data_IF_789403806901
#
_entry.id   IF_789403806901
#
_cell.length_a   1.000
_cell.length_b   1.000
_cell.length_c   1.000
_cell.angle_alpha   90.00
_cell.angle_beta   90.00
_cell.angle_gamma   90.00
#
_symmetry.space_group_name_H-M   'P 1'
#
loop_
_entity.id
_entity.type
_entity.pdbx_description
1 polymer ?
#
# COMPACT_ATOMS: atom_id res chain seq x y z
N UNK A 1 -1.20 34.93 5.82
CA UNK A 1 -1.43 33.46 6.23
C UNK A 1 -1.33 32.59 4.56
N UNK A 2 -1.95 33.54 3.90
CA UNK A 2 -2.03 32.76 2.73
C UNK A 2 -0.86 32.08 2.06
N UNK A 3 0.35 32.84 2.08
CA UNK A 3 1.59 31.86 1.30
C UNK A 3 1.79 31.06 2.57
N UNK A 4 1.61 31.17 3.50
CA UNK A 4 1.93 29.88 4.67
C UNK A 4 0.85 28.71 4.26
N UNK A 5 0.08 28.83 4.35
CA UNK A 5 -1.09 27.77 3.31
C UNK A 5 -0.49 26.98 2.04
N UNK A 6 0.22 27.82 1.45
CA UNK A 6 0.34 27.01 -0.21
C UNK A 6 1.33 26.39 0.31
N UNK A 7 2.69 27.38 0.94
CA UNK A 7 3.93 26.60 1.92
C UNK A 7 3.50 25.67 2.08
N UNK A 8 3.04 25.18 3.03
CA UNK A 8 2.19 23.50 3.49
C UNK A 8 1.69 22.71 2.92
N UNK A 9 0.58 23.13 1.84
CA UNK A 9 -0.39 22.44 0.76
C UNK A 9 0.98 21.78 -0.45
N UNK A 10 1.90 22.52 -0.51
CA UNK A 10 3.15 22.00 -1.60
C UNK A 10 3.99 21.16 -1.18
N UNK A 11 4.36 21.40 0.16
CA UNK A 11 5.54 20.54 1.06
C UNK A 11 4.41 19.13 1.64
N UNK A 12 3.60 19.28 1.73
CA UNK A 12 2.49 17.74 1.98
C UNK A 12 2.29 17.20 0.96
N UNK A 13 1.68 17.46 0.14
CA UNK A 13 1.51 17.00 -1.38
C UNK A 13 3.05 16.42 -2.01
N UNK A 14 3.91 16.82 -2.05
CA UNK A 14 5.63 16.94 -2.60
C UNK A 14 6.62 16.09 -1.80
N UNK A 15 6.02 15.51 -0.45
CA UNK A 15 6.82 14.63 0.74
C UNK A 15 5.79 13.38 0.31
N UNK A 16 4.31 13.38 -0.49
CA UNK A 16 3.81 11.88 -0.62
C UNK A 16 3.98 11.89 -1.52
N UNK A 17 4.00 12.63 -2.89
CA UNK A 17 4.57 12.38 -4.34
C UNK A 17 5.94 11.50 -4.07
N UNK A 18 7.05 11.58 -3.26
CA UNK A 18 8.51 11.54 -3.49
C UNK A 18 8.39 9.87 -2.44
N UNK A 19 7.77 10.25 -1.42
CA UNK A 19 6.97 8.50 -0.84
C UNK A 19 6.90 7.47 -1.82
N UNK A 20 5.95 8.24 -2.46
CA UNK A 20 5.07 7.03 -3.51
C UNK A 20 5.76 6.67 -4.88
N UNK A 21 6.59 7.73 -5.17
CA UNK A 21 7.53 7.22 -6.40
C UNK A 21 8.77 6.08 -5.69
N UNK A 22 8.93 6.45 -4.76
CA UNK A 22 10.30 5.56 -4.25
C UNK A 22 9.97 4.57 -4.00
N UNK A 23 8.74 4.20 -3.38
CA UNK A 23 7.73 2.73 -2.94
C UNK A 23 7.88 2.13 -3.75
N UNK A 24 7.06 3.10 -5.14
CA UNK A 24 6.90 2.39 -6.49
C UNK A 24 7.93 1.80 -7.42
N UNK A 25 9.22 2.69 -7.16
CA UNK A 25 10.98 1.91 -8.03
C UNK A 25 10.97 0.67 -6.96
N UNK A 26 11.22 0.89 -5.65
CA UNK A 26 11.78 -0.16 -4.87
C UNK A 26 11.11 -1.70 -4.86
N UNK A 27 9.03 -1.57 -5.44
CA UNK A 27 8.22 -2.29 -5.71
C UNK A 27 8.61 -2.94 -6.90
N UNK A 28 9.16 -2.13 -7.60
CA UNK A 28 9.72 -2.52 -9.27
C UNK A 28 11.03 -3.53 -9.44
N UNK A 29 11.72 -2.80 -8.38
CA UNK A 29 12.98 -3.38 -8.39
C UNK A 29 13.54 -4.83 -7.59
N UNK A 30 12.21 -4.76 -6.57
CA UNK A 30 11.85 -6.15 -5.78
C UNK A 30 11.53 -7.12 -6.82
N UNK A 31 10.56 -6.76 -8.04
CA UNK A 31 9.97 -8.17 -8.70
C UNK A 31 10.99 -8.11 -10.13
N UNK A 32 12.06 -7.50 -9.82
CA UNK A 32 13.29 -7.53 -10.88
C UNK A 32 12.56 -7.26 -12.48
N UNK A 33 11.57 -6.33 -11.96
CA UNK A 33 10.75 -5.59 -13.25
C UNK A 33 10.22 -6.67 -14.18
N UNK A 34 9.67 -7.72 -13.42
CA UNK A 34 9.34 -9.24 -14.44
C UNK A 34 7.52 -8.45 -15.30
N UNK A 35 7.33 -7.48 -15.06
CA UNK A 35 6.33 -6.85 -15.64
C UNK A 35 6.44 -7.11 -17.12
N UNK A 36 7.83 -5.79 -16.99
CA UNK A 36 8.62 -5.65 -18.63
C UNK A 36 8.26 -6.75 -19.21
N UNK A 37 8.80 -7.85 -18.95
CA UNK A 37 9.14 -9.29 -19.31
C UNK A 37 7.60 -9.87 -19.95
N UNK A 38 6.67 -10.11 -18.98
CA UNK A 38 5.37 -10.05 -19.39
C UNK A 38 4.58 -9.38 -20.55
N UNK A 39 4.92 -8.16 -20.52
CA UNK A 39 3.97 -6.92 -21.77
C UNK A 39 4.81 -7.76 -23.13
N UNK A 40 6.60 -7.86 -23.28
CA UNK A 40 6.77 -7.65 -24.38
C UNK A 40 6.56 -9.60 -24.50
N UNK A 41 6.47 -10.35 -23.68
CA UNK A 41 6.11 -11.38 -24.57
C UNK A 41 7.01 -12.40 -23.79
N UNK A 42 7.41 -13.95 -23.68
CA UNK A 42 8.02 -14.64 -23.76
C UNK A 42 9.00 -14.84 -24.67
N UNK A 43 10.23 -15.12 -24.65
CA UNK A 43 10.83 -15.52 -25.79
C UNK A 43 10.44 -16.96 -26.21
N UNK A 44 10.43 -17.48 -27.53
CA UNK A 44 10.09 -18.44 -28.18
C UNK A 44 11.66 -19.32 -28.50
N UNK A 45 11.28 -20.30 -27.62
CA UNK A 45 12.78 -21.35 -27.63
C UNK A 45 12.65 -22.39 -29.16
N UNK A 46 13.56 -21.91 -30.05
CA UNK A 46 13.56 -22.67 -30.67
C UNK A 46 14.73 -23.08 -31.67
N UNK A 47 15.29 -23.39 -32.27
CA UNK A 47 16.82 -23.94 -32.80
C UNK A 47 17.40 -24.49 -31.54
N UNK A 48 19.10 -23.87 -32.18
CA UNK A 48 20.19 -24.15 -30.95
C UNK A 48 20.19 -23.21 -30.23
N UNK A 49 20.00 -23.82 -28.58
CA UNK A 49 19.77 -23.10 -27.26
C UNK A 49 21.57 -22.82 -26.96
N UNK A 50 21.82 -21.33 -26.55
CA UNK A 50 22.61 -20.77 -25.94
C UNK A 50 22.19 -20.64 -23.91
N UNK A 51 22.45 -22.18 -23.08
CA UNK A 51 22.45 -21.65 -21.67
C UNK A 51 22.85 -20.63 -21.43
N UNK A 52 23.68 -20.16 -21.29
CA UNK A 52 24.49 -19.03 -20.97
C UNK A 52 23.57 -17.44 -21.42
N UNK A 53 23.27 -17.70 -22.51
CA UNK A 53 22.47 -16.05 -22.96
C UNK A 53 20.72 -16.69 -22.54
N UNK A 54 20.43 -17.52 -21.96
CA UNK A 54 19.47 -17.99 -22.19
C UNK A 54 18.43 -17.76 -20.42
N UNK A 55 19.72 -17.57 -19.79
CA UNK A 55 19.74 -17.68 -18.04
C UNK A 55 19.00 -16.68 -17.49
N UNK A 56 18.08 -17.25 -16.65
CA UNK A 56 17.01 -15.92 -16.07
C UNK A 56 15.95 -15.00 -17.01
N UNK A 57 16.04 -15.13 -18.57
CA UNK A 57 14.82 -15.24 -19.71
C UNK A 57 13.71 -15.93 -19.40
N UNK A 58 12.63 -14.75 -19.42
CA UNK A 58 11.33 -15.51 -19.55
C UNK A 58 10.99 -16.43 -21.01
N UNK A 59 10.74 -17.16 -20.95
CA UNK A 59 11.05 -18.19 -22.41
C UNK A 59 9.56 -18.89 -22.36
N UNK A 60 9.20 -19.48 -23.59
CA UNK A 60 7.85 -20.38 -24.12
C UNK A 60 8.67 -21.59 -25.28
N UNK A 61 8.14 -22.95 -24.43
CA UNK A 61 8.19 -24.35 -25.36
C UNK A 61 7.37 -24.78 -25.71
N UNK A 62 6.65 -25.29 -26.61
CA UNK A 62 5.90 -26.18 -26.90
C UNK A 62 6.34 -27.60 -26.62
N UNK A 63 6.35 -28.27 -25.41
CA UNK A 63 6.80 -29.59 -25.17
C UNK A 63 6.19 -30.74 -25.64
N UNK A 64 6.70 -31.25 -26.34
CA UNK A 64 6.52 -32.66 -27.03
C UNK A 64 6.69 -33.85 -26.74
N UNK A 65 7.98 -34.07 -25.63
CA UNK A 65 8.67 -35.43 -25.84
C UNK A 65 9.13 -34.87 -24.11
N UNK A 66 8.85 -36.12 -22.99
CA UNK A 66 8.88 -36.15 -21.74
C UNK A 66 9.12 -37.49 -21.53
N UNK A 67 10.73 -37.59 -21.30
CA UNK A 67 11.66 -38.86 -20.28
C UNK A 67 10.94 -39.82 -19.88
N UNK A 68 10.70 -38.77 -18.48
CA UNK A 68 10.55 -38.97 -16.97
C UNK A 68 10.29 -38.01 -15.93
N UNK A 69 10.14 -38.36 -14.88
CA UNK A 69 9.81 -37.48 -13.78
C UNK A 69 11.15 -37.29 -12.84
N UNK A 70 11.89 -37.17 -12.11
CA UNK A 70 13.36 -36.73 -11.49
C UNK A 70 13.26 -36.28 -10.27
N UNK A 71 11.94 -35.29 -9.99
CA UNK A 71 12.31 -35.16 -8.43
C UNK A 71 10.23 -34.48 -8.14
N UNK A 72 9.81 -34.82 -7.09
CA UNK A 72 8.89 -33.90 -6.24
C UNK A 72 9.05 -33.14 -5.24
N UNK A 73 8.88 -31.90 -5.12
CA UNK A 73 8.46 -31.06 -4.03
C UNK A 73 7.22 -31.16 -2.88
N UNK A 74 7.28 -31.53 -1.91
CA UNK A 74 6.28 -31.92 -1.05
C UNK A 74 6.19 -30.64 0.26
N UNK A 75 5.05 -30.22 0.42
CA UNK A 75 5.07 -29.61 1.34
C UNK A 75 3.94 -30.05 2.52
N UNK A 76 4.66 -30.07 3.77
CA UNK A 76 4.34 -30.62 5.45
C UNK A 76 3.50 -29.60 6.18
N UNK A 77 1.94 -29.55 6.42
CA UNK A 77 1.31 -28.98 7.24
C UNK A 77 1.46 -29.03 9.04
N UNK A 78 2.26 -28.43 9.46
CA UNK A 78 2.39 -28.75 10.70
C UNK A 78 1.25 -29.08 11.78
N UNK A 79 -0.25 -28.50 11.55
CA UNK A 79 -0.82 -28.83 12.47
C UNK A 79 -1.50 -29.78 12.08
N UNK A 80 -1.36 -29.79 11.02
CA UNK A 80 -2.61 -31.12 10.41
C UNK A 80 -1.65 -32.78 10.08
N UNK A 81 -0.26 -32.58 9.81
CA UNK A 81 0.66 -33.55 9.61
C UNK A 81 0.51 -34.00 8.06
N UNK A 82 -0.30 -33.38 7.39
CA UNK A 82 -1.12 -33.73 5.60
C UNK A 82 0.55 -33.01 4.70
N UNK A 83 0.98 -34.33 4.33
CA UNK A 83 2.11 -33.85 3.36
C UNK A 83 1.04 -33.60 1.86
N UNK A 84 1.55 -32.82 0.49
CA UNK A 84 1.00 -32.35 -0.45
C UNK A 84 2.39 -32.00 -1.40
N UNK A 85 2.12 -32.55 -2.59
CA UNK A 85 3.04 -32.59 -3.55
C UNK A 85 2.57 -30.91 -4.08
N UNK A 86 3.56 -29.89 -3.97
CA UNK A 86 3.47 -28.59 -4.48
C UNK A 86 3.70 -28.26 -5.89
N UNK A 87 4.92 -29.19 -6.29
CA UNK A 87 5.41 -29.09 -8.13
C UNK A 87 6.37 -30.46 -8.16
N UNK A 88 6.10 -30.88 -9.40
CA UNK A 88 6.87 -31.62 -10.18
C UNK A 88 7.83 -31.03 -10.88
N UNK A 89 9.04 -32.16 -11.47
CA UNK A 89 10.24 -32.16 -12.03
C UNK A 89 10.08 -32.74 -13.25
N UNK A 90 10.34 -32.67 -14.58
CA UNK A 90 10.35 -33.84 -15.29
C UNK A 90 11.62 -33.49 -16.24
N UNK A 91 11.70 -34.94 -16.62
CA UNK A 91 12.92 -34.76 -17.82
C UNK A 91 12.03 -34.45 -19.51
N UNK A 92 12.49 -32.94 -20.09
CA UNK A 92 12.36 -32.84 -21.49
C UNK A 92 13.70 -33.62 -22.18
N UNK A 93 13.06 -33.40 -23.65
CA UNK A 93 13.72 -33.76 -24.72
C UNK A 93 13.10 -32.76 -25.87
N UNK A 94 14.35 -32.01 -25.98
CA UNK A 94 14.32 -31.42 -26.96
C UNK A 94 14.93 -31.23 -28.46
N UNK A 95 14.70 -31.61 -29.96
CA UNK A 95 14.90 -31.73 -30.80
C UNK A 95 14.53 -30.63 -32.28
N UNK A 96 15.15 -30.31 -32.41
CA UNK A 96 15.69 -29.29 -33.81
C UNK A 96 16.26 -30.04 -34.84
N UNK A 97 15.20 -30.41 -35.65
CA UNK A 97 15.55 -31.60 -37.38
C UNK A 97 16.35 -30.14 -37.86
N UNK A 98 16.29 -28.69 -38.32
CA UNK A 98 16.67 -27.84 -38.96
C UNK A 98 18.13 -27.92 -38.53
N UNK A 99 18.47 -27.88 -37.29
CA UNK A 99 20.11 -27.13 -37.01
C UNK A 99 20.56 -28.86 -36.38
N UNK A 100 19.74 -29.71 -36.36
CA UNK A 100 20.65 -31.21 -36.02
C UNK A 100 20.78 -31.08 -34.42
N UNK A 101 19.69 -30.63 -33.19
CA UNK A 101 20.32 -30.39 -32.02
C UNK A 101 19.22 -30.68 -31.18
N UNK A 102 19.98 -31.53 -30.30
CA UNK A 102 19.24 -32.30 -29.45
C UNK A 102 19.60 -32.23 -28.09
N UNK A 103 18.82 -31.62 -27.12
CA UNK A 103 18.69 -31.24 -25.58
C UNK A 103 18.03 -31.88 -24.89
N UNK A 104 18.32 -32.72 -23.81
CA UNK A 104 18.02 -33.06 -22.46
C UNK A 104 17.74 -31.58 -21.49
N UNK A 105 16.22 -31.08 -20.81
CA UNK A 105 16.75 -30.26 -19.77
C UNK A 105 15.45 -30.05 -19.01
N UNK A 106 15.58 -29.71 -17.75
CA UNK A 106 14.28 -29.95 -16.84
C UNK A 106 13.45 -28.97 -16.85
N UNK A 107 12.08 -29.55 -16.79
CA UNK A 107 10.77 -28.66 -16.63
C UNK A 107 10.53 -28.84 -15.27
N UNK A 108 10.39 -27.72 -14.82
CA UNK A 108 9.27 -27.73 -13.23
C UNK A 108 8.17 -27.01 -12.95
N UNK A 109 6.94 -27.58 -13.25
CA UNK A 109 5.83 -27.01 -12.91
C UNK A 109 5.07 -27.40 -11.99
N UNK A 110 4.31 -26.54 -11.56
CA UNK A 110 3.47 -26.77 -9.97
C UNK A 110 2.33 -28.32 -10.28
N UNK A 111 2.24 -28.60 -9.08
CA UNK A 111 1.23 -29.75 -9.27
C UNK A 111 -0.15 -29.62 -9.85
N UNK A 112 -0.70 -28.63 -9.91
CA UNK A 112 -1.92 -28.24 -11.21
C UNK A 112 -1.50 -28.32 -12.50
N UNK A 113 -0.10 -27.89 -12.64
CA UNK A 113 -0.17 -28.00 -14.43
C UNK A 113 0.68 -29.24 -14.78
N UNK A 114 0.57 -30.29 -13.98
CA UNK A 114 1.06 -31.01 -14.45
C UNK A 114 0.50 -32.19 -15.86
N UNK A 115 -0.24 -31.78 -15.62
CA UNK A 115 -1.55 -33.19 -16.08
C UNK A 115 -1.03 -32.87 -17.84
N UNK A 116 -0.77 -31.94 -18.70
CA UNK A 116 -0.10 -31.77 -19.60
C UNK A 116 1.02 -32.32 -20.19
N UNK A 117 2.08 -32.48 -18.98
CA UNK A 117 3.37 -33.32 -19.35
C UNK A 117 3.03 -34.71 -19.11
N UNK A 118 2.57 -35.19 -17.86
CA UNK A 118 1.88 -36.38 -17.91
C UNK A 118 1.22 -36.71 -18.48
N UNK A 119 0.25 -36.50 -19.35
CA UNK A 119 -0.12 -36.85 -20.92
C UNK A 119 1.36 -37.53 -21.68
N UNK A 120 1.83 -36.47 -21.86
CA UNK A 120 2.86 -36.59 -22.94
C UNK A 120 4.11 -37.58 -22.89
N UNK A 121 4.47 -37.99 -21.15
CA UNK A 121 4.82 -38.58 -20.91
C UNK A 121 4.27 -40.50 -20.67
N UNK A 122 3.06 -40.37 -20.26
CA UNK A 122 2.26 -41.54 -20.33
C UNK A 122 2.19 -42.02 -22.13
N UNK A 123 1.79 -41.41 -22.87
CA UNK A 123 1.62 -41.69 -24.08
C UNK A 123 2.92 -42.36 -24.90
N UNK A 124 3.81 -41.28 -24.76
CA UNK A 124 5.63 -42.04 -24.88
C UNK A 124 5.75 -43.44 -24.40
N UNK A 125 5.40 -43.43 -23.15
CA UNK A 125 5.36 -45.20 -22.36
C UNK A 125 4.49 -46.12 -22.73
N UNK A 126 3.17 -45.62 -23.32
CA UNK A 126 2.41 -46.69 -24.29
C UNK A 126 2.97 -47.02 -25.42
N UNK A 127 4.36 -46.57 -25.99
CA UNK A 127 4.57 -46.49 -27.52
C UNK A 127 3.97 -45.74 -28.45
N UNK A 128 3.14 -44.30 -27.99
CA UNK A 128 2.83 -44.01 -29.07
C UNK A 128 3.54 -42.46 -28.74
N UNK A 129 3.45 -42.19 -30.53
CA UNK A 129 3.42 -40.58 -30.26
C UNK A 129 3.24 -39.49 -29.78
N UNK A 130 3.02 -38.29 -28.76
CA UNK A 130 2.47 -38.04 -28.20
C UNK A 130 0.99 -37.13 -29.33
N UNK A 131 -0.05 -36.69 -28.63
CA UNK A 131 -1.43 -36.84 -29.35
C UNK A 131 -1.16 -35.06 -29.57
N UNK A 132 -0.54 -34.25 -28.71
CA UNK A 132 -0.66 -32.77 -28.90
C UNK A 132 0.61 -32.68 -27.84
N UNK A 133 1.52 -31.37 -28.43
CA UNK A 133 1.93 -30.60 -27.59
C UNK A 133 1.84 -30.05 -25.93
N UNK A 134 2.37 -29.66 -25.41
CA UNK A 134 1.89 -29.02 -24.33
C UNK A 134 2.81 -27.96 -23.85
N UNK A 135 2.34 -26.68 -23.95
CA UNK A 135 3.44 -25.13 -23.94
C UNK A 135 3.73 -24.88 -22.12
N UNK A 136 4.68 -25.02 -22.20
CA UNK A 136 5.07 -24.55 -20.63
C UNK A 136 5.86 -23.12 -21.04
N UNK A 137 5.46 -22.12 -20.01
CA UNK A 137 6.12 -20.91 -19.83
C UNK A 137 6.88 -20.29 -18.61
N UNK A 138 7.77 -20.07 -18.42
CA UNK A 138 8.70 -19.82 -17.16
C UNK A 138 9.81 -19.12 -17.63
N UNK A 139 10.75 -18.90 -16.47
CA UNK A 139 12.12 -18.59 -16.23
C UNK A 139 13.03 -19.73 -16.70
N UNK A 140 13.94 -19.92 -17.57
CA UNK A 140 15.28 -20.52 -17.83
C UNK A 140 15.80 -20.30 -17.24
N UNK A 141 16.50 -21.65 -16.12
CA UNK A 141 17.55 -21.31 -14.98
C UNK A 141 18.27 -22.31 -14.86
N UNK A 142 19.79 -22.23 -14.82
CA UNK A 142 20.60 -23.57 -14.46
C UNK A 142 19.94 -23.84 -12.79
N UNK A 143 19.85 -25.04 -12.91
CA UNK A 143 19.51 -26.04 -11.56
C UNK A 143 20.20 -25.86 -10.58
N UNK A 144 20.26 -25.49 -9.37
CA UNK A 144 21.16 -26.14 -7.98
C UNK A 144 20.74 -26.75 -7.48
N UNK A 145 21.40 -27.17 -6.33
CA UNK A 145 21.14 -28.01 -4.94
C UNK A 145 20.59 -29.25 -5.38
N UNK A 146 19.76 -29.48 -4.90
CA UNK A 146 19.01 -31.21 -4.63
C UNK A 146 18.22 -31.37 -6.28
N UNK A 147 18.14 -30.43 -6.49
CA UNK A 147 16.83 -30.59 -8.30
C UNK A 147 18.12 -30.70 -9.02
N UNK A 148 19.06 -30.12 -9.31
CA UNK A 148 20.79 -30.53 -10.10
C UNK A 148 21.11 -32.16 -9.38
N UNK A 149 20.95 -32.44 -7.97
CA UNK A 149 21.37 -33.70 -8.20
C UNK A 149 20.13 -34.70 -8.06
N UNK A 150 18.85 -34.80 -8.00
CA UNK A 150 18.31 -35.61 -8.53
C UNK A 150 18.45 -35.53 -10.08
N UNK A 151 18.63 -34.56 -10.57
CA UNK A 151 18.40 -34.82 -12.44
C UNK A 151 19.41 -35.26 -12.77
N UNK A 152 20.50 -35.56 -12.30
CA UNK A 152 22.03 -35.98 -12.12
C UNK A 152 21.66 -37.31 -12.07
N UNK A 153 21.04 -37.65 -11.16
CA UNK A 153 21.06 -39.00 -10.74
C UNK A 153 20.19 -39.95 -11.38
N UNK A 154 19.27 -39.43 -11.88
CA UNK A 154 17.93 -40.02 -12.35
C UNK A 154 18.87 -40.16 -13.82
N UNK A 155 19.62 -39.15 -14.89
CA UNK A 155 20.23 -39.40 -15.64
C UNK A 155 21.21 -40.91 -16.10
N UNK A 156 21.72 -40.75 -14.92
CA UNK A 156 22.86 -41.90 -14.95
C UNK A 156 22.26 -43.13 -14.78
N UNK A 157 21.29 -43.19 -13.59
CA UNK A 157 21.02 -44.59 -13.12
C UNK A 157 19.70 -44.75 -13.95
N UNK A 158 18.68 -44.11 -15.01
CA UNK A 158 17.17 -44.67 -16.04
C UNK A 158 17.26 -44.62 -17.41
N UNK A 159 18.32 -43.26 -17.72
CA UNK A 159 18.58 -42.97 -19.01
C UNK A 159 19.51 -43.14 -19.61
N UNK A 160 20.93 -43.17 -18.82
CA UNK A 160 22.28 -43.15 -19.61
C UNK A 160 22.57 -42.55 -20.47
N UNK A 161 22.09 -41.27 -20.90
CA UNK A 161 22.05 -40.03 -21.95
C UNK A 161 23.50 -39.89 -21.91
N UNK A 162 23.58 -39.40 -23.32
CA UNK A 162 25.00 -38.67 -23.57
C UNK A 162 25.45 -37.48 -23.06
N UNK A 163 25.84 -37.17 -22.70
CA UNK A 163 27.18 -36.13 -21.86
C UNK A 163 26.71 -34.62 -22.45
N UNK A 164 26.46 -34.72 -24.22
CA UNK A 164 26.50 -33.81 -24.86
C UNK A 164 25.13 -33.14 -25.24
N UNK A 165 24.69 -33.90 -25.09
CA UNK A 165 22.96 -33.82 -25.15
C UNK A 165 22.75 -33.06 -23.89
N UNK A 166 23.32 -33.23 -22.94
CA UNK A 166 22.39 -32.73 -21.57
C UNK A 166 23.19 -31.06 -21.11
N UNK A 167 21.76 -30.72 -20.42
CA UNK A 167 22.12 -29.13 -20.29
C UNK A 167 21.66 -29.20 -18.51
N UNK A 168 22.55 -28.42 -17.53
CA UNK A 168 21.90 -28.60 -16.04
C UNK A 168 21.17 -27.62 -15.84
N UNK A 169 19.95 -27.06 -16.61
CA UNK A 169 19.14 -26.03 -16.86
C UNK A 169 17.83 -26.43 -16.79
N UNK A 170 17.29 -25.87 -16.25
CA UNK A 170 15.31 -26.13 -16.60
C UNK A 170 14.59 -24.56 -16.94
N UNK A 171 13.28 -25.15 -17.15
CA UNK A 171 12.26 -24.32 -17.11
C UNK A 171 11.60 -23.97 -15.72
N UNK A 172 11.67 -23.12 -15.07
CA UNK A 172 10.64 -22.92 -13.83
C UNK A 172 9.34 -22.32 -14.07
N UNK A 173 8.38 -22.97 -14.61
CA UNK A 173 7.00 -23.09 -14.55
C UNK A 173 6.45 -21.62 -13.80
N UNK A 174 5.80 -20.50 -14.46
CA UNK A 174 4.86 -19.78 -13.65
C UNK A 174 5.89 -18.67 -12.91
N UNK A 175 7.22 -18.58 -13.37
CA UNK A 175 8.05 -17.78 -13.13
C UNK A 175 8.79 -16.26 -14.00
N UNK A 176 8.95 -15.39 -13.54
CA UNK A 176 9.27 -14.43 -14.55
C UNK A 176 10.81 -13.72 -13.90
N UNK A 177 11.85 -13.87 -14.40
CA UNK A 177 13.16 -13.51 -14.35
C UNK A 177 13.44 -13.74 -13.00
N UNK A 178 12.83 -15.19 -12.54
CA UNK A 178 13.42 -15.29 -11.72
C UNK A 178 12.79 -15.44 -10.46
N UNK A 179 11.59 -15.23 -10.59
CA UNK A 179 10.55 -14.61 -9.38
C UNK A 179 9.14 -15.49 -9.58
N UNK A 180 8.56 -15.56 -8.76
CA UNK A 180 7.01 -16.30 -8.89
C UNK A 180 6.25 -14.98 -9.68
N UNK A 181 5.47 -15.53 -10.69
CA UNK A 181 4.72 -14.74 -11.50
C UNK A 181 3.47 -13.90 -10.47
N UNK A 182 3.27 -15.10 -9.71
CA UNK A 182 1.92 -14.35 -9.11
C UNK A 182 2.46 -12.71 -7.83
N UNK A 183 3.47 -13.49 -7.57
CA UNK A 183 4.11 -12.55 -6.68
C UNK A 183 4.73 -11.19 -7.03
N UNK A 184 5.11 -11.38 -8.18
CA UNK A 184 5.26 -10.09 -9.89
C UNK A 184 4.17 -9.36 -10.15
N UNK A 185 3.12 -9.42 -9.63
CA UNK A 185 1.88 -8.88 -10.19
C UNK A 185 1.50 -9.12 -8.81
N UNK A 186 1.99 -9.06 -7.79
CA UNK A 186 1.01 -8.57 -6.31
C UNK A 186 1.81 -7.11 -6.39
N UNK A 187 3.39 -7.40 -6.49
CA UNK A 187 4.25 -6.08 -6.05
C UNK A 187 3.79 -5.22 -7.24
N UNK A 188 3.96 -5.45 -8.26
CA UNK A 188 3.49 -4.60 -9.86
C UNK A 188 1.98 -3.63 -9.36
N UNK A 189 1.39 -4.57 -8.88
CA UNK A 189 -0.27 -4.03 -8.50
C UNK A 189 0.08 -3.21 -7.18
N UNK A 190 0.92 -2.93 -6.27
CA UNK A 190 1.31 -2.19 -5.16
C UNK A 190 2.06 -0.98 -6.11
N UNK A 191 3.06 -1.24 -6.94
CA UNK A 191 3.81 -0.15 -7.39
C UNK A 191 2.79 0.67 -8.30
N UNK A 192 1.75 0.50 -9.02
CA UNK A 192 0.62 0.77 -9.53
C UNK A 192 -0.11 1.85 -8.79
N UNK A 193 -0.79 1.35 -7.66
CA UNK A 193 -1.35 2.03 -6.56
C UNK A 193 -0.28 3.59 -5.98
N UNK A 194 0.98 3.03 -5.64
CA UNK A 194 1.35 4.02 -5.49
C UNK A 194 2.11 5.22 -6.55
N UNK A 195 1.95 4.56 -7.64
CA UNK A 195 1.77 5.90 -8.90
C UNK A 195 0.91 6.62 -8.95
N UNK A 196 -0.42 5.60 -8.70
CA UNK A 196 -1.85 6.79 -8.41
C UNK A 196 -1.89 7.54 -7.66
N UNK A 197 -1.69 7.41 -6.48
CA UNK A 197 -1.00 8.50 -5.85
C UNK A 197 -0.16 9.75 -5.61
N UNK A 198 0.86 9.28 -6.22
CA UNK A 198 1.69 10.38 -6.88
C UNK A 198 0.75 11.01 -8.06
N UNK A 199 0.42 10.55 -9.02
CA UNK A 199 -0.34 11.57 -9.50
C UNK A 199 -1.55 12.08 -8.79
N UNK A 200 -2.39 11.87 -8.36
CA UNK A 200 -3.46 12.59 -7.14
C UNK A 200 -2.91 14.21 -6.46
N UNK A 201 -1.37 13.56 -6.14
CA UNK A 201 -0.54 14.07 -5.60
C UNK A 201 -0.30 15.26 -6.53
N UNK A 202 0.09 15.14 -7.54
CA UNK A 202 0.57 16.07 -8.45
C UNK A 202 -0.92 16.84 -9.09
N UNK A 203 -1.91 16.43 -9.53
CA UNK A 203 -2.70 17.05 -9.54
C UNK A 203 -3.53 18.12 -8.28
N UNK A 204 -3.64 17.83 -7.48
CA UNK A 204 -3.34 18.49 -6.45
C UNK A 204 -2.25 19.51 -6.29
N UNK A 205 -1.37 19.65 -6.62
CA UNK A 205 -0.07 20.89 -6.95
C UNK A 205 -0.56 21.71 -7.87
N UNK A 206 -0.93 21.31 -9.27
CA UNK A 206 -0.97 21.84 -10.15
C UNK A 206 -2.85 22.79 -10.27
N UNK A 207 -3.78 21.99 -9.93
CA UNK A 207 -5.20 22.21 -10.02
C UNK A 207 -6.00 22.62 -8.35
N UNK A 208 -5.28 22.29 -7.22
CA UNK A 208 -5.64 22.09 -6.04
C UNK A 208 -6.00 23.89 -5.22
N UNK A 209 -6.84 23.71 -5.10
CA UNK A 209 -6.62 25.29 -3.99
C UNK A 209 -6.84 25.51 -2.71
N UNK A 210 -5.55 26.20 -2.01
CA UNK A 210 -5.31 25.51 -0.44
C UNK A 210 -5.94 26.66 -0.05
N UNK A 211 -6.52 27.41 -0.16
CA UNK A 211 -7.35 28.53 0.32
C UNK A 211 -8.78 27.67 0.37
N UNK A 212 -9.32 26.78 -0.14
CA UNK A 212 -10.33 26.17 -0.20
C UNK A 212 -11.14 26.20 1.55
N UNK A 213 -10.77 26.06 1.90
CA UNK A 213 -11.40 26.00 3.18
C UNK A 213 -11.63 27.52 4.36
N UNK A 214 -10.79 28.04 3.87
CA UNK A 214 -10.55 29.26 4.84
C UNK A 214 -11.49 30.16 3.41
N UNK A 215 -11.86 29.83 2.02
CA UNK A 215 -12.59 30.46 1.48
C UNK A 215 -14.44 30.27 2.22
N UNK A 216 -14.44 28.68 1.97
CA UNK A 216 -15.41 28.44 2.36
C UNK A 216 -16.35 28.80 4.09
N UNK A 217 -15.19 28.91 4.67
CA UNK A 217 -15.60 29.93 6.20
C UNK A 217 -15.41 31.04 6.01
N UNK A 218 -15.01 31.77 5.30
CA UNK A 218 -15.41 33.19 4.67
C UNK A 218 -16.78 33.21 4.40
N UNK A 219 -17.06 32.67 3.02
CA UNK A 219 -18.70 32.24 2.46
C UNK A 219 -19.61 31.92 3.71
N UNK A 220 -19.69 31.35 4.60
CA UNK A 220 -19.88 31.43 5.91
C UNK A 220 -20.17 32.16 6.98
N UNK A 221 -19.62 33.02 6.83
CA UNK A 221 -19.54 34.31 7.69
C UNK A 221 -18.93 34.97 7.44
N UNK A 222 -20.13 36.15 6.83
CA UNK A 222 -19.78 37.28 6.20
C UNK A 222 -19.80 38.46 7.09
N UNK A 223 -19.36 38.12 8.40
CA UNK A 223 -18.96 39.66 9.07
C UNK A 223 -17.40 39.12 9.54
N UNK A 224 -17.10 37.87 9.37
CA UNK A 224 -15.51 37.86 9.20
C UNK A 224 -14.79 38.07 7.76
N UNK A 225 -13.65 38.86 7.94
CA UNK A 225 -13.04 39.54 6.70
C UNK A 225 -11.74 38.77 6.95
N UNK A 226 -10.83 38.47 5.67
CA UNK A 226 -9.58 38.03 5.10
C UNK A 226 -8.44 38.44 6.19
N UNK A 227 -8.54 40.05 6.73
CA UNK A 227 -7.80 40.83 7.30
C UNK A 227 -7.95 40.33 8.51
N UNK A 228 -9.06 40.07 9.24
CA UNK A 228 -8.94 39.56 10.18
C UNK A 228 -8.83 38.40 10.78
N UNK A 229 -8.83 37.21 9.92
CA UNK A 229 -8.20 35.89 9.79
C UNK A 229 -7.14 35.96 9.78
N UNK A 230 -5.95 36.66 9.17
CA UNK A 230 -4.92 36.87 8.93
C UNK A 230 -3.85 37.31 10.80
N UNK A 231 -4.91 38.52 10.78
CA UNK A 231 -4.24 39.35 12.47
C UNK A 231 -4.69 38.25 13.27
N UNK A 232 -5.66 37.46 13.80
CA UNK A 232 -5.58 36.41 14.54
C UNK A 232 -4.64 34.85 14.30
N UNK A 233 -4.65 34.23 13.22
CA UNK A 233 -3.64 33.62 12.48
C UNK A 233 -1.94 34.33 12.79
N UNK A 234 -1.53 35.31 13.03
CA UNK A 234 -0.09 35.95 13.22
C UNK A 234 0.20 35.83 14.51
N UNK A 235 -0.92 35.96 15.42
CA UNK A 235 -0.71 36.78 16.74
C UNK A 235 -1.51 34.93 17.59
N UNK A 236 -1.96 33.91 16.76
CA UNK A 236 -2.20 32.41 17.07
C UNK A 236 -0.51 31.73 17.91
N UNK A 237 -0.97 31.46 18.86
CA UNK A 237 -0.48 30.23 19.93
C UNK A 237 -0.09 28.98 18.72
N UNK A 238 1.46 28.93 18.25
CA UNK A 238 1.49 27.48 17.47
C UNK A 238 1.53 26.75 18.48
N UNK A 239 0.67 25.21 18.16
CA UNK A 239 0.30 24.00 19.06
C UNK A 239 0.97 23.38 18.34
N UNK A 240 2.30 22.21 18.60
CA UNK A 240 2.95 21.25 17.72
C UNK A 240 3.60 21.88 16.39
N UNK A 241 2.88 21.08 15.24
CA UNK A 241 2.95 21.92 13.92
C UNK A 241 2.24 22.23 12.90
N UNK A 242 0.98 21.84 13.60
CA UNK A 242 -0.21 22.24 12.44
C UNK A 242 -1.64 22.58 13.12
N UNK A 243 -1.31 23.30 14.24
CA UNK A 243 -1.96 23.93 15.24
C UNK A 243 -1.60 25.61 15.22
N UNK A 244 -2.88 26.34 15.36
CA UNK A 244 -2.33 27.79 15.69
C UNK A 244 -4.02 28.12 16.20
N UNK A 245 -3.38 28.14 17.69
CA UNK A 245 -4.58 28.91 18.79
C UNK A 245 -4.88 30.16 18.77
N UNK A 246 -5.47 30.51 18.18
CA UNK A 246 -6.00 32.67 18.31
C UNK A 246 -6.91 32.25 19.39
N UNK A 247 -7.60 33.94 19.38
CA UNK A 247 -8.24 33.91 20.80
C UNK A 247 -9.65 33.57 20.08
N UNK A 248 -10.13 33.74 18.81
CA UNK A 248 -11.56 33.57 18.38
C UNK A 248 -11.04 32.82 17.49
N UNK A 249 -10.72 32.39 17.05
CA UNK A 249 -10.02 31.56 15.60
C UNK A 249 -8.94 29.84 16.01
N UNK A 250 -9.02 28.44 15.75
CA UNK A 250 -8.39 28.24 15.81
C UNK A 250 -8.05 27.48 14.79
N UNK A 251 -6.77 27.59 13.64
CA UNK A 251 -6.51 26.91 12.60
C UNK A 251 -5.99 25.67 13.34
N UNK A 252 -6.77 24.69 11.87
CA UNK A 252 -5.28 23.45 12.16
C UNK A 252 -5.44 22.85 10.77
N UNK A 253 -4.37 21.88 10.58
CA UNK A 253 -3.77 21.29 9.52
C UNK A 253 -4.22 19.89 9.11
N UNK A 254 -5.65 19.42 8.39
CA UNK A 254 -6.06 18.50 8.23
C UNK A 254 -5.25 17.79 6.73
N UNK A 255 -4.38 16.70 6.84
CA UNK A 255 -3.63 16.18 5.17
C UNK A 255 -3.44 17.93 4.65
N UNK A 256 -3.31 18.43 3.57
CA UNK A 256 -2.70 19.35 2.86
C UNK A 256 -3.39 20.64 3.23
N UNK A 257 -4.40 20.82 3.87
CA UNK A 257 -5.21 21.36 3.78
C UNK A 257 -5.52 21.92 4.97
N UNK A 258 -5.43 23.72 5.71
CA UNK A 258 -6.01 24.71 6.86
C UNK A 258 -7.14 24.54 6.93
N UNK A 259 -7.83 24.27 7.83
CA UNK A 259 -9.10 24.26 8.40
C UNK A 259 -8.95 25.40 9.30
N UNK A 260 -10.03 26.42 9.62
CA UNK A 260 -10.08 27.52 10.60
C UNK A 260 -11.81 27.17 11.46
N UNK A 261 -11.90 27.14 12.25
CA UNK A 261 -13.07 26.77 13.53
C UNK A 261 -12.99 27.94 14.05
N UNK A 262 -13.99 28.63 14.19
CA UNK A 262 -14.76 29.95 15.44
C UNK A 262 -14.74 29.08 16.52
N UNK A 263 -14.10 29.14 17.93
CA UNK A 263 -14.39 28.53 18.82
C UNK A 263 -14.97 29.17 20.34
N UNK A 264 -15.58 30.32 19.49
CA UNK A 264 -16.38 31.62 20.12
C UNK A 264 -17.88 30.88 21.04
N UNK A 265 -18.43 30.19 20.18
CA UNK A 265 -19.85 29.20 20.63
C UNK A 265 -18.90 27.88 21.23
N UNK A 266 -17.88 27.48 21.22
CA UNK A 266 -17.89 26.26 21.91
C UNK A 266 -17.79 26.44 23.56
N UNK A 267 -18.60 25.11 23.79
CA UNK A 267 -18.93 25.12 25.11
C UNK A 267 -18.26 23.83 26.35
N UNK A 268 -17.78 23.28 25.59
CA UNK A 268 -17.19 21.81 25.85
C UNK A 268 -15.92 21.27 24.97
N UNK A 269 -14.90 20.78 25.46
CA UNK A 269 -13.78 20.39 24.78
C UNK A 269 -13.28 19.31 25.45
N UNK A 270 -12.96 18.34 24.79
CA UNK A 270 -12.07 17.30 25.60
C UNK A 270 -11.30 16.32 24.66
N UNK A 271 -9.93 15.45 25.32
CA UNK A 271 -9.33 15.17 23.94
C UNK A 271 -10.09 13.32 24.31
N UNK A 272 -10.07 12.92 22.96
CA UNK A 272 -10.66 11.51 22.58
C UNK A 272 -9.68 10.98 21.88
N UNK A 273 -9.54 9.74 22.52
CA UNK A 273 -8.80 9.07 21.42
C UNK A 273 -9.18 7.64 21.52
N UNK A 274 -8.66 6.23 20.84
CA UNK A 274 -9.67 5.71 20.16
C UNK A 274 -8.37 4.63 19.82
N UNK A 275 -8.06 3.63 20.28
CA UNK A 275 -6.98 2.65 19.68
C UNK A 275 -7.43 1.11 19.11
N UNK A 276 -6.88 0.85 18.24
CA UNK A 276 -7.08 -0.51 17.38
C UNK A 276 -7.32 0.06 15.91
N UNK A 277 -7.37 -0.94 14.76
CA UNK A 277 -8.26 -0.55 13.05
C UNK A 277 -8.09 0.97 13.03
N UNK A 278 -9.25 1.40 13.58
CA UNK A 278 -9.42 3.24 13.31
C UNK A 278 -9.15 4.22 14.50
N UNK A 279 -7.43 3.95 14.82
CA UNK A 279 -7.01 4.81 16.11
C UNK A 279 -6.81 6.45 15.41
N UNK A 280 -7.91 7.23 16.60
CA UNK A 280 -8.05 8.56 16.72
C UNK A 280 -7.54 8.94 18.02
N UNK A 281 -6.78 10.22 17.51
CA UNK A 281 -6.33 11.30 18.50
C UNK A 281 -6.01 12.56 18.17
N UNK A 282 -7.64 13.34 19.07
CA UNK A 282 -8.38 14.85 18.32
C UNK A 282 -8.69 14.99 19.75
N UNK A 283 -8.76 16.39 19.31
CA UNK A 283 -9.92 16.94 20.19
C UNK A 283 -10.98 17.33 20.01
N UNK A 284 -12.15 16.61 20.59
CA UNK A 284 -13.69 16.88 19.96
C UNK A 284 -14.11 17.95 21.19
N UNK A 285 -14.72 18.82 19.68
CA UNK A 285 -15.64 20.42 20.59
C UNK A 285 -16.65 20.25 20.49
N UNK A 286 -17.53 20.90 20.95
CA UNK A 286 -19.13 21.06 20.92
C UNK A 286 -19.89 22.70 20.94
N UNK A 287 -20.48 23.21 20.47
CA UNK A 287 -20.70 24.47 20.72
C UNK A 287 -22.13 24.54 21.36
N UNK A 288 -22.62 25.38 21.35
CA UNK A 288 -23.81 26.09 21.75
C UNK A 288 -25.12 24.76 21.29
N UNK A 289 -25.21 24.90 20.40
CA UNK A 289 -25.74 23.98 19.30
C UNK A 289 -26.03 22.55 19.58
N UNK A 290 -24.98 22.43 20.20
CA UNK A 290 -24.46 20.44 20.40
C UNK A 290 -24.23 19.95 19.29
N UNK A 291 -23.11 20.86 18.35
CA UNK A 291 -22.62 20.27 17.24
C UNK A 291 -21.32 20.21 17.47
N UNK A 292 -20.74 19.22 16.66
CA UNK A 292 -19.89 18.54 16.84
C UNK A 292 -18.39 18.93 16.13
N UNK A 293 -17.35 19.49 16.29
CA UNK A 293 -16.21 19.52 15.58
C UNK A 293 -14.95 18.69 16.67
N UNK A 294 -13.91 18.26 14.94
CA UNK A 294 -13.13 17.29 15.83
C UNK A 294 -11.77 18.08 15.37
N UNK A 295 -11.20 18.20 16.12
CA UNK A 295 -9.34 18.59 15.50
C UNK A 295 -8.64 17.83 15.48
N UNK A 296 -8.08 16.71 14.43
CA UNK A 296 -6.68 15.75 14.83
C UNK A 296 -5.25 16.30 15.60
N UNK A 297 -5.25 15.86 16.45
CA UNK A 297 -3.84 16.26 17.13
C UNK A 297 -3.42 15.02 17.83
N UNK A 298 -2.13 14.77 17.73
CA UNK A 298 -1.39 13.75 18.56
C UNK A 298 -1.55 14.21 20.32
N UNK A 299 -1.45 13.13 20.90
CA UNK A 299 -2.28 13.40 22.19
C UNK A 299 -1.50 14.61 22.80
N UNK A 300 -0.10 15.09 22.88
CA UNK A 300 0.70 15.72 23.43
C UNK A 300 -0.04 17.35 22.70
N UNK A 301 -0.16 17.40 21.31
CA UNK A 301 -0.80 18.63 21.19
C UNK A 301 -1.92 19.06 21.46
N UNK A 302 -2.91 17.63 21.59
CA UNK A 302 -4.44 17.81 21.99
C UNK A 302 -4.33 18.20 23.98
N UNK A 303 -3.59 17.91 24.64
CA UNK A 303 -3.33 18.79 25.93
C UNK A 303 -3.12 19.91 25.86
N UNK A 304 -1.99 20.20 24.88
CA UNK A 304 -1.73 21.82 24.60
C UNK A 304 -2.65 22.58 23.93
N UNK A 305 -3.26 22.18 23.29
CA UNK A 305 -4.59 22.84 22.77
C UNK A 305 -5.27 23.06 24.02
N UNK A 306 -5.88 21.67 24.59
CA UNK A 306 -7.05 21.79 25.71
C UNK A 306 -6.67 22.91 27.11
N UNK A 307 -5.31 22.63 27.42
CA UNK A 307 -4.42 23.90 28.02
C UNK A 307 -4.91 25.34 27.65
N UNK A 308 -4.41 25.82 26.36
CA UNK A 308 -4.95 26.77 25.75
C UNK A 308 -6.30 27.09 25.56
N UNK A 309 -7.01 25.86 25.10
CA UNK A 309 -8.52 26.95 25.96
C UNK A 309 -9.03 27.30 26.78
N UNK A 310 -8.48 26.21 28.12
CA UNK A 310 -8.77 26.43 29.31
C UNK A 310 -8.94 27.77 29.81
N UNK A 311 -7.14 28.42 29.41
CA UNK A 311 -6.61 29.55 30.34
C UNK A 311 -7.50 30.55 29.13
N UNK A 312 -7.58 30.51 27.87
CA UNK A 312 -8.02 31.87 27.41
C UNK A 312 -9.65 31.78 27.22
N UNK A 313 -10.37 30.70 27.08
CA UNK A 313 -11.80 30.57 26.57
C UNK A 313 -12.59 30.29 27.96
N UNK A 314 -12.70 31.35 28.96
CA UNK A 314 -13.58 30.84 29.91
C UNK A 314 -15.26 30.58 30.34
N UNK A 315 -15.99 30.76 28.92
CA UNK A 315 -17.23 30.29 28.27
C UNK A 315 -17.22 28.55 28.07
N UNK A 316 -15.88 27.82 27.92
CA UNK A 316 -15.85 26.57 27.56
C UNK A 316 -15.43 25.69 28.85
N UNK A 317 -16.22 24.70 28.50
CA UNK A 317 -15.79 23.51 29.89
C UNK A 317 -14.86 22.48 28.83
N UNK A 318 -13.76 22.86 29.90
CA UNK A 318 -12.62 21.96 29.18
C UNK A 318 -12.47 20.20 30.09
N UNK A 319 -12.10 19.15 29.62
CA UNK A 319 -12.22 17.78 30.47
C UNK A 319 -13.45 17.03 29.92
N UNK A 320 -13.27 15.64 30.53
CA UNK A 320 -13.67 14.34 30.09
C UNK A 320 -14.48 13.91 31.42
N UNK A 321 -15.68 13.82 32.11
CA UNK A 321 -15.81 12.72 33.00
C UNK A 321 -17.62 12.19 32.58
N UNK A 322 -17.51 11.22 33.09
CA UNK A 322 -19.13 10.28 32.78
C UNK A 322 -20.41 11.52 33.43
N UNK A 323 -20.18 11.84 33.73
CA UNK A 323 -21.39 12.77 34.22
C UNK A 323 -21.62 14.16 34.38
N UNK A 324 -20.49 14.67 33.85
CA UNK A 324 -20.52 16.16 32.53
C UNK A 324 -20.97 15.37 31.64
N UNK A 325 -20.76 14.31 30.99
CA UNK A 325 -21.40 13.48 29.62
C UNK A 325 -22.72 13.65 30.20
N UNK A 326 -22.98 13.02 30.99
CA UNK A 326 -24.88 12.89 31.44
C UNK A 326 -25.44 14.39 31.61
N UNK A 327 -24.85 15.27 32.26
CA UNK A 327 -25.53 16.96 32.46
C UNK A 327 -25.21 17.39 30.99
N UNK A 328 -24.11 17.71 29.89
CA UNK A 328 -24.64 17.77 28.43
C UNK A 328 -25.67 17.59 27.60
N UNK A 329 -25.84 15.53 27.85
CA UNK A 329 -26.87 15.06 27.02
C UNK A 329 -27.96 15.25 27.95
N UNK A 330 -28.65 15.38 28.99
CA UNK A 330 -29.56 15.33 30.27
C UNK A 330 -30.58 16.44 30.68
N UNK A 331 -29.28 17.42 30.82
CA UNK A 331 -29.76 18.77 31.49
C UNK A 331 -28.64 19.82 31.07
N UNK A 332 -28.91 20.08 29.72
CA UNK A 332 -27.92 21.33 29.02
C UNK A 332 -27.44 22.49 29.74
N UNK A 333 -28.85 22.82 30.55
CA UNK A 333 -28.91 24.20 30.58
C UNK A 333 -28.30 24.33 32.09
N UNK A 334 -28.41 23.24 33.04
CA UNK A 334 -27.24 22.89 33.97
C UNK A 334 -25.35 23.34 33.01
N UNK A 335 -25.55 22.17 32.37
CA UNK A 335 -24.16 21.89 31.79
C UNK A 335 -23.61 23.86 31.22
N UNK A 336 -24.95 24.91 30.83
CA UNK A 336 -23.84 26.31 30.34
C UNK A 336 -24.11 27.13 31.38
N UNK A 337 -24.75 26.36 32.45
CA UNK A 337 -24.30 27.49 34.67
C UNK A 337 -22.89 27.18 34.77
N UNK A 338 -22.04 25.98 34.55
CA UNK A 338 -20.90 25.59 34.82
C UNK A 338 -19.83 26.66 34.58
N UNK A 339 -19.81 27.54 33.18
CA UNK A 339 -19.08 28.45 32.60
C UNK A 339 -19.31 29.17 31.80
N UNK A 340 -20.48 28.73 30.66
CA UNK A 340 -20.50 29.30 29.54
C UNK A 340 -21.73 30.52 30.29
N UNK A 341 -22.20 30.39 30.91
CA UNK A 341 -23.57 31.72 31.19
C UNK A 341 -23.20 32.54 32.19
N UNK A 342 -22.21 32.08 32.88
CA UNK A 342 -20.99 33.53 33.84
C UNK A 342 -20.47 34.42 32.61
N UNK A 343 -19.72 33.70 31.64
CA UNK A 343 -18.79 34.13 30.79
C UNK A 343 -19.39 34.89 29.65
N UNK A 344 -20.69 34.41 29.49
CA UNK A 344 -21.17 35.45 28.42
C UNK A 344 -22.07 36.38 29.26
N UNK A 345 -22.94 36.24 30.07
CA UNK A 345 -22.96 37.44 31.29
C UNK A 345 -22.13 38.67 31.81
N UNK A 346 -20.67 38.22 31.98
CA UNK A 346 -19.79 39.03 31.88
C UNK A 346 -19.25 39.76 30.66
N UNK A 347 -19.38 38.99 29.33
CA UNK A 347 -19.01 40.08 28.16
C UNK A 347 -20.42 41.03 27.73
N UNK A 348 -21.28 40.72 28.29
CA UNK A 348 -22.27 40.92 27.57
C UNK A 348 -22.46 42.60 28.58
N UNK A 349 -21.98 42.21 29.92
CA UNK A 349 -21.93 43.76 30.44
C UNK A 349 -21.02 44.51 30.45
N UNK A 350 -19.90 43.69 30.23
CA UNK A 350 -18.53 44.86 29.55
C UNK A 350 -18.90 45.33 27.97
N UNK A 351 -19.61 44.75 27.17
CA UNK A 351 -20.03 45.40 26.21
C UNK A 351 -21.09 46.71 25.32
N UNK A 352 -21.81 46.71 27.11
CA UNK A 352 -22.79 47.68 27.53
C UNK A 352 -22.29 48.93 27.81
N UNK A 353 -20.84 48.96 28.55
CA UNK A 353 -19.88 49.89 29.21
C UNK A 353 -19.05 50.48 28.21
N UNK A 354 -19.04 49.99 27.04
CA UNK A 354 -18.09 50.96 26.03
C UNK A 354 -18.82 50.53 24.88
#
# INVERSE_FOLDING_TARGET
>A
MVEELRYRFRNYNLKWIAISVIVASVLLIASKFGIIAILKGPLELSGKWNPEELEGKYVTIDVDWVMGTFAEETSTNTKTNVTTTTSLCYLGDYYDEASQYEVIYGIKVSNANKDGLERIMNEIYSGTYPSKTHKITGTFKKMDGKILQYYNETLDEEFNVAPENVIPYAIFDEEVNGMDITLVYILTAGAAIMFIVAIIGLIKLLAGNPEKYIKKFLDSNNKVSLSQLELEFSKGNLIGKKIIAGRKYTFYQSGAYMHVVDHTEFVWAYYFSRSGKYSQSLVRTFNINKKKLEINANSADSHALLQYYQETQPQMMVGYDKDLEKCYNKDFETFLGYCYNDAKAKQDADDLYF
#
